data_IF_238433877317
#
_entry.id   IF_238433877317
#
_cell.length_a   1.000
_cell.length_b   1.000
_cell.length_c   1.000
_cell.angle_alpha   90.00
_cell.angle_beta   90.00
_cell.angle_gamma   90.00
#
_symmetry.space_group_name_H-M   'P 1'
#
loop_
_entity.id
_entity.type
_entity.pdbx_description
1 polymer ?
#
# COMPACT_ATOMS: atom_id res chain seq x y z
N UNK A 1 5.66 20.96 -15.73
CA UNK A 1 5.53 19.52 -15.35
C UNK A 1 5.28 19.62 -14.11
N UNK A 2 4.43 19.22 -13.57
CA UNK A 2 4.22 18.82 -12.23
C UNK A 2 5.39 17.99 -11.39
N UNK A 3 5.93 18.38 -9.93
CA UNK A 3 7.23 17.47 -9.81
C UNK A 3 6.59 16.32 -9.06
N UNK A 4 6.89 15.40 -9.16
CA UNK A 4 6.44 13.86 -8.46
C UNK A 4 6.40 14.16 -7.24
N UNK A 5 5.56 14.09 -6.45
CA UNK A 5 5.27 13.71 -4.82
C UNK A 5 5.51 12.65 -4.70
N UNK A 6 6.14 12.65 -3.56
CA UNK A 6 6.82 11.49 -2.74
C UNK A 6 6.22 11.42 -1.53
N UNK A 7 5.64 10.25 -0.81
CA UNK A 7 5.03 9.78 0.25
C UNK A 7 6.08 8.48 1.10
N UNK A 8 6.61 8.88 1.53
CA UNK A 8 7.43 8.15 3.03
C UNK A 8 6.78 6.41 3.88
N UNK A 9 7.24 5.68 3.44
CA UNK A 9 6.85 3.90 3.85
C UNK A 9 7.97 3.51 4.18
N UNK A 10 7.77 3.21 5.66
CA UNK A 10 8.48 2.87 6.59
C UNK A 10 7.88 1.11 7.21
N UNK A 11 8.50 -0.01 7.52
CA UNK A 11 8.11 -0.88 7.75
C UNK A 11 9.01 -1.83 8.56
N UNK A 12 8.71 -2.20 9.70
CA UNK A 12 9.38 -3.39 10.69
C UNK A 12 9.09 -4.92 10.58
N UNK A 13 10.14 -5.56 11.13
CA UNK A 13 9.44 -6.89 11.10
C UNK A 13 9.39 -7.38 11.99
N UNK A 14 7.52 -8.05 12.38
CA UNK A 14 7.22 -7.82 13.59
C UNK A 14 7.92 -9.40 13.79
N UNK A 15 8.77 -10.08 15.00
CA UNK A 15 9.55 -11.39 14.98
C UNK A 15 8.47 -11.91 15.62
N UNK A 16 7.58 -11.05 16.90
CA UNK A 16 6.58 -11.78 17.57
C UNK A 16 5.19 -12.28 16.68
N UNK A 17 5.28 -11.94 15.66
CA UNK A 17 4.39 -12.68 14.82
C UNK A 17 4.51 -13.83 14.30
N UNK A 18 5.13 -14.36 14.54
CA UNK A 18 5.48 -15.92 14.25
C UNK A 18 4.59 -17.00 14.94
N UNK A 19 3.41 -17.17 14.23
CA UNK A 19 2.42 -18.19 14.68
C UNK A 19 1.39 -17.72 15.54
N UNK A 20 0.24 -17.05 15.29
CA UNK A 20 -0.74 -16.74 15.19
C UNK A 20 -1.41 -15.29 14.43
N UNK A 21 -2.20 -15.21 13.78
CA UNK A 21 -2.75 -14.26 13.17
C UNK A 21 -3.51 -12.68 14.04
N UNK A 22 -2.79 -12.82 15.32
CA UNK A 22 -3.46 -11.57 16.24
C UNK A 22 -2.13 -10.74 15.95
N UNK A 23 -1.42 -10.99 15.30
CA UNK A 23 -0.42 -9.48 15.54
C UNK A 23 0.47 -9.51 13.72
N UNK A 24 0.24 -8.09 13.28
CA UNK A 24 0.54 -7.62 12.18
C UNK A 24 2.21 -8.11 11.64
N UNK A 25 2.71 -9.12 10.55
CA UNK A 25 4.17 -9.54 10.04
C UNK A 25 4.46 -8.04 9.78
N UNK A 26 4.04 -7.26 9.11
CA UNK A 26 4.92 -5.98 8.91
C UNK A 26 4.40 -4.56 10.14
N UNK A 27 5.08 -4.22 11.01
CA UNK A 27 4.53 -2.73 11.46
C UNK A 27 5.46 -2.09 11.28
N UNK A 28 4.79 -0.21 11.08
CA UNK A 28 5.36 1.14 10.74
C UNK A 28 4.72 2.16 10.85
N UNK A 29 5.19 3.08 9.75
CA UNK A 29 4.40 4.20 9.74
C UNK A 29 4.81 4.58 7.90
N UNK A 30 3.91 5.52 7.52
CA UNK A 30 3.03 5.94 6.03
C UNK A 30 3.56 7.22 6.19
N UNK A 31 3.97 8.56 5.35
CA UNK A 31 3.71 9.68 5.69
C UNK A 31 3.23 10.21 4.13
N UNK A 32 2.13 9.81 3.84
CA UNK A 32 1.12 10.60 2.73
C UNK A 32 1.05 12.32 2.51
N UNK A 33 1.35 12.51 1.16
CA UNK A 33 1.48 13.74 0.64
C UNK A 33 0.16 13.92 0.31
N UNK A 34 -0.75 15.18 1.04
CA UNK A 34 -1.98 15.42 -0.36
C UNK A 34 -1.68 16.51 -1.01
N UNK A 35 -2.69 17.01 -1.90
CA UNK A 35 -2.74 17.76 -3.19
C UNK A 35 -2.24 19.29 -3.10
N UNK A 36 -2.63 19.72 -1.64
CA UNK A 36 -2.05 20.87 -1.08
C UNK A 36 -0.43 20.92 -0.94
N UNK A 37 0.03 19.72 -0.59
CA UNK A 37 1.52 19.80 -0.22
C UNK A 37 1.62 19.45 1.54
N UNK A 38 0.24 19.06 1.75
CA UNK A 38 0.04 18.91 3.32
C UNK A 38 0.81 17.40 3.45
N UNK A 39 1.50 17.33 4.49
CA UNK A 39 2.43 15.65 4.53
C UNK A 39 0.84 15.15 6.13
N UNK A 40 0.37 13.98 5.62
CA UNK A 40 -0.51 13.26 6.60
C UNK A 40 0.29 11.66 7.34
N UNK A 41 0.12 12.03 8.84
CA UNK A 41 0.77 10.57 9.23
C UNK A 41 -0.15 9.58 9.62
N UNK A 42 0.57 7.94 8.96
CA UNK A 42 -0.38 6.98 8.65
C UNK A 42 0.50 5.95 9.96
N UNK A 43 -0.12 4.94 10.47
CA UNK A 43 0.44 3.78 11.32
C UNK A 43 -0.08 2.57 10.50
N UNK A 44 1.05 2.02 9.89
CA UNK A 44 1.05 1.09 8.31
C UNK A 44 0.87 -0.21 9.30
N UNK A 45 -0.10 -1.28 9.49
CA UNK A 45 0.25 -2.04 9.43
C UNK A 45 0.09 -3.79 8.73
N UNK A 46 0.63 -4.57 7.63
CA UNK A 46 0.48 -6.04 7.05
C UNK A 46 0.56 -7.01 7.53
N UNK A 47 -0.37 -8.09 7.23
CA UNK A 47 -0.51 -8.88 7.57
C UNK A 47 -0.49 -10.05 6.46
N UNK A 48 0.36 -11.26 6.61
CA UNK A 48 0.70 -12.37 5.54
C UNK A 48 1.52 -12.79 6.04
N UNK A 49 2.56 -13.46 4.68
CA UNK A 49 1.72 -13.30 3.53
C UNK A 49 0.56 -14.27 3.19
N UNK A 50 0.19 -14.05 2.63
CA UNK A 50 -1.27 -14.87 2.10
C UNK A 50 -1.29 -15.36 0.48
N UNK A 51 -2.10 -16.39 0.16
CA UNK A 51 -1.71 -17.12 -0.99
C UNK A 51 -2.88 -16.07 -2.32
N UNK A 52 -2.21 -15.88 -3.26
CA UNK A 52 -3.05 -15.33 -3.98
C UNK A 52 -3.99 -16.03 -4.64
N UNK A 53 -5.11 -15.53 -4.92
CA UNK A 53 -6.39 -16.74 -5.36
C UNK A 53 -6.22 -16.84 -7.23
N UNK A 54 -5.03 -16.00 -7.75
CA UNK A 54 -5.26 -15.93 -9.23
C UNK A 54 -3.71 -16.45 -9.93
N UNK A 55 -2.56 -17.52 -8.64
CA UNK A 55 -2.02 -17.72 -9.10
C UNK A 55 -0.94 -16.46 -9.22
N UNK A 56 -1.20 -15.36 -8.54
CA UNK A 56 -0.16 -14.34 -8.34
C UNK A 56 0.60 -14.50 -7.40
N UNK A 57 1.67 -13.72 -7.04
CA UNK A 57 2.51 -13.49 -5.94
C UNK A 57 1.63 -13.59 -4.55
N UNK A 58 2.40 -14.38 -3.66
CA UNK A 58 1.56 -14.22 -2.37
C UNK A 58 1.99 -12.67 -1.76
N UNK A 59 0.73 -12.04 -0.69
CA UNK A 59 0.60 -10.51 -0.67
C UNK A 59 0.59 -10.74 0.71
N UNK A 60 0.69 -9.65 1.15
CA UNK A 60 0.52 -8.90 2.65
C UNK A 60 -0.64 -7.97 2.80
N UNK A 61 -1.88 -8.32 3.17
CA UNK A 61 -2.69 -7.16 3.13
C UNK A 61 -2.24 -5.59 4.34
N UNK A 62 -2.33 -4.71 3.32
CA UNK A 62 -1.80 -3.47 3.97
C UNK A 62 -3.07 -2.92 5.06
N UNK A 63 -3.03 -2.14 5.95
CA UNK A 63 -3.75 -1.15 6.89
C UNK A 63 -3.06 -0.23 6.80
N UNK A 64 -4.07 1.55 6.46
CA UNK A 64 -2.80 2.12 6.91
C UNK A 64 -3.97 3.29 7.74
N UNK A 65 -3.74 3.51 9.02
CA UNK A 65 -4.53 4.33 9.94
C UNK A 65 -3.86 5.41 10.09
N UNK A 66 -4.84 6.69 10.19
CA UNK A 66 -4.23 7.98 10.29
C UNK A 66 -3.69 8.31 11.70
N UNK A 67 -2.94 8.85 12.55
CA UNK A 67 -2.52 9.22 13.62
C UNK A 67 -3.81 10.48 13.92
N UNK A 68 -3.86 11.26 13.67
CA UNK A 68 -4.92 12.18 13.32
C UNK A 68 -6.21 11.89 13.65
N UNK A 69 -6.95 11.75 15.47
CA UNK A 69 -7.96 11.56 15.75
C UNK A 69 -9.03 12.14 15.20
N UNK A 70 -9.17 13.16 14.50
CA UNK A 70 -10.21 14.28 13.75
C UNK A 70 -9.97 13.30 12.18
N UNK A 71 -9.18 12.90 11.88
CA UNK A 71 -9.19 12.20 10.42
C UNK A 71 -9.84 10.97 10.82
N UNK A 72 -9.11 10.12 12.04
CA UNK A 72 -10.02 9.09 11.86
C UNK A 72 -11.29 9.16 12.30
N UNK A 73 -11.98 10.32 12.98
CA UNK A 73 -13.11 10.33 13.35
C UNK A 73 -13.95 10.11 12.20
N UNK A 74 -13.34 10.95 10.84
CA UNK A 74 -14.30 11.18 9.49
C UNK A 74 -14.79 10.22 8.98
N UNK A 75 -13.78 8.93 9.08
CA UNK A 75 -14.31 7.73 8.60
C UNK A 75 -15.25 7.07 9.34
N UNK A 76 -15.81 7.24 10.00
CA UNK A 76 -17.07 6.98 10.82
C UNK A 76 -18.34 7.50 10.29
N UNK A 77 -17.95 8.65 9.74
CA UNK A 77 -18.98 9.65 9.33
C UNK A 77 -18.80 9.65 7.36
N UNK A 78 -18.11 9.17 7.24
CA UNK A 78 -17.36 9.41 5.48
C UNK A 78 -18.39 7.78 4.49
N UNK A 79 -19.69 7.86 4.54
CA UNK A 79 -20.23 7.24 3.55
C UNK A 79 -19.70 7.29 2.27
N UNK A 80 -18.73 6.53 1.65
CA UNK A 80 -18.59 6.26 0.60
C UNK A 80 -19.60 6.09 -0.51
N UNK A 81 -20.59 6.87 -1.31
CA UNK A 81 -21.25 7.03 -2.24
C UNK A 81 -21.43 5.27 -2.43
N UNK A 82 -20.16 5.01 -2.92
CA UNK A 82 -19.73 3.68 -3.98
C UNK A 82 -18.73 3.27 -3.40
N UNK A 83 -18.31 1.94 -3.09
CA UNK A 83 -16.96 1.57 -2.62
C UNK A 83 -15.48 1.61 -3.66
N UNK A 84 -15.09 2.39 -3.21
CA UNK A 84 -13.62 2.14 -4.21
C UNK A 84 -13.20 1.57 -4.14
N UNK A 85 -13.07 0.72 -5.21
CA UNK A 85 -12.58 -1.04 -5.53
C UNK A 85 -11.51 -0.60 -6.24
N UNK A 86 -10.09 -1.23 -6.11
CA UNK A 86 -9.15 -1.64 -7.03
C UNK A 86 -9.19 -2.93 -7.12
N UNK A 87 -9.85 -3.54 -8.29
CA UNK A 87 -10.41 -4.58 -8.17
C UNK A 87 -9.55 -5.45 -9.67
N UNK A 88 -8.24 -4.68 -9.72
CA UNK A 88 -7.28 -5.60 -10.37
C UNK A 88 -6.17 -6.26 -9.27
N UNK A 89 -6.16 -5.13 -8.40
CA UNK A 89 -5.64 -5.89 -6.78
C UNK A 89 -5.97 -6.34 -5.98
N UNK A 90 -7.48 -6.17 -6.65
CA UNK A 90 -8.31 -7.17 -5.10
C UNK A 90 -8.21 -6.52 -3.74
N UNK A 91 -8.16 -5.19 -3.93
CA UNK A 91 -8.82 -4.38 -2.46
C UNK A 91 -9.58 -3.43 -2.52
N UNK A 92 -10.23 -3.10 -1.48
CA UNK A 92 -11.73 -2.22 -1.22
C UNK A 92 -10.82 -0.91 -0.41
N UNK A 93 -11.41 -0.15 -0.35
CA UNK A 93 -10.77 1.12 0.54
C UNK A 93 -12.04 1.12 1.48
N UNK A 94 -12.24 0.23 2.73
CA UNK A 94 -13.45 0.13 3.73
C UNK A 94 -12.82 1.15 5.04
N UNK A 95 -11.66 1.57 4.53
CA UNK A 95 -11.08 1.95 5.54
C UNK A 95 -10.29 3.26 5.12
N UNK A 96 -9.87 3.96 6.27
CA UNK A 96 -9.22 5.24 5.62
C UNK A 96 -7.72 5.37 4.99
N UNK A 97 -7.07 3.81 5.28
CA UNK A 97 -6.55 3.10 3.73
C UNK A 97 -6.19 1.87 3.66
N UNK A 98 -6.07 1.41 2.60
CA UNK A 98 -5.90 0.01 2.61
C UNK A 98 -5.13 -0.40 1.44
N UNK A 99 -4.19 -1.81 1.45
CA UNK A 99 -3.72 -1.76 0.44
C UNK A 99 -2.95 -3.20 0.21
N UNK A 100 -2.03 -3.60 -0.70
CA UNK A 100 -1.35 -5.22 -0.89
C UNK A 100 0.17 -4.60 -1.07
N UNK A 101 0.79 -5.38 -0.18
CA UNK A 101 2.24 -5.77 -0.41
C UNK A 101 2.96 -7.10 -0.92
N UNK A 102 3.63 -7.23 -1.74
CA UNK A 102 4.70 -8.24 -2.49
C UNK A 102 5.31 -8.09 -2.12
N UNK A 103 6.14 -9.27 -1.64
CA UNK A 103 7.41 -9.26 -1.78
C UNK A 103 8.35 -9.64 -2.77
N UNK A 104 8.96 -9.58 -3.06
CA UNK A 104 9.79 -9.89 -4.83
C UNK A 104 10.87 -11.04 -3.95
N UNK A 105 10.94 -11.91 -4.98
CA UNK A 105 11.69 -13.58 -4.89
C UNK A 105 13.00 -12.97 -5.04
N UNK A 106 14.61 -13.33 -4.19
CA UNK A 106 15.67 -12.54 -4.26
C UNK A 106 16.06 -13.13 -5.72
N UNK A 107 15.77 -14.31 -6.72
CA UNK A 107 16.45 -14.12 -7.85
C UNK A 107 15.68 -12.43 -8.88
N UNK A 108 14.51 -12.38 -8.59
CA UNK A 108 14.47 -11.11 -9.69
C UNK A 108 14.88 -10.39 -9.30
N UNK A 109 15.30 -10.02 -8.05
CA UNK A 109 16.02 -8.63 -7.41
C UNK A 109 17.55 -8.65 -7.93
N UNK A 110 17.99 -10.29 -7.72
CA UNK A 110 18.92 -10.28 -8.58
C UNK A 110 19.32 -9.72 -10.43
N UNK A 111 18.31 -10.18 -10.73
CA UNK A 111 18.02 -10.47 -12.14
C UNK A 111 17.77 -8.58 -12.51
N UNK A 112 17.24 -8.12 -11.30
CA UNK A 112 17.06 -6.14 -11.64
C UNK A 112 18.57 -5.61 -11.41
N UNK A 113 19.23 -6.16 -10.83
CA UNK A 113 21.02 -5.47 -10.42
C UNK A 113 21.25 -5.54 -11.87
N UNK A 114 21.52 -6.91 -12.42
CA UNK A 114 22.84 -7.65 -13.46
C UNK A 114 21.69 -6.59 -14.37
N UNK A 115 20.94 -6.34 -14.77
CA UNK A 115 19.90 -5.61 -15.59
C UNK A 115 20.35 -4.20 -15.32
N UNK A 116 21.05 -3.75 -14.56
CA UNK A 116 21.44 -2.31 -14.04
C UNK A 116 20.28 -1.29 -13.81
N UNK A 117 19.42 -2.02 -13.31
CA UNK A 117 18.13 -1.58 -12.20
C UNK A 117 18.00 -2.16 -10.72
N UNK A 118 17.81 -0.76 -9.83
CA UNK A 118 17.65 -1.41 -8.35
C UNK A 118 16.16 -1.50 -8.32
N UNK A 119 15.73 -3.06 -8.02
CA UNK A 119 14.37 -3.59 -7.93
C UNK A 119 14.12 -3.67 -6.08
N UNK A 120 13.18 -3.05 -5.37
CA UNK A 120 12.75 -2.67 -4.59
C UNK A 120 12.37 -4.18 -3.69
N UNK A 121 12.77 -4.68 -2.17
CA UNK A 121 12.44 -5.89 -1.92
C UNK A 121 10.75 -5.94 -1.56
N UNK A 122 9.98 -4.90 -1.14
CA UNK A 122 8.67 -4.85 -1.26
C UNK A 122 8.16 -3.66 -2.16
N UNK A 123 7.07 -4.31 -3.30
CA UNK A 123 6.28 -3.14 -3.67
C UNK A 123 4.92 -3.81 -3.52
N UNK A 124 3.93 -2.60 -3.66
CA UNK A 124 2.57 -2.93 -3.97
C UNK A 124 1.83 -1.41 -4.43
N UNK A 125 0.26 -1.60 -3.74
CA UNK A 125 -0.60 -0.59 -3.84
C UNK A 125 -1.40 -0.28 -2.84
N UNK A 126 -1.73 1.41 -2.50
CA UNK A 126 -2.29 1.44 -1.39
C UNK A 126 -3.44 2.46 -1.80
N UNK A 127 -4.30 2.41 -1.31
CA UNK A 127 -5.60 3.64 -1.62
C UNK A 127 -5.65 4.30 0.04
N UNK A 128 -5.79 5.50 -0.70
CA UNK A 128 -6.02 6.23 1.22
C UNK A 128 -6.79 7.29 1.22
N UNK A 129 -7.84 7.64 1.87
CA UNK A 129 -8.92 9.23 2.06
C UNK A 129 -8.32 10.22 2.60
N UNK A 130 -7.84 10.91 1.83
CA UNK A 130 -7.26 12.53 2.39
C UNK A 130 -8.30 13.50 2.38
N UNK A 131 -8.08 14.43 3.41
CA UNK A 131 -9.11 15.84 3.05
C UNK A 131 -9.51 16.04 1.92
N UNK A 132 -8.51 16.30 0.80
CA UNK A 132 -8.72 16.68 -0.71
C UNK A 132 -9.51 15.36 -1.47
N UNK A 133 -9.66 14.12 -0.85
CA UNK A 133 -9.99 13.19 -1.45
C UNK A 133 -9.33 11.81 -1.30
N UNK A 134 -10.04 10.38 -2.22
CA UNK A 134 -9.40 9.62 -1.92
C UNK A 134 -7.99 9.60 -3.20
N UNK A 135 -6.79 9.17 -3.15
CA UNK A 135 -5.18 8.73 -3.36
C UNK A 135 -5.54 7.48 -3.45
N UNK A 136 -4.25 7.19 -4.87
CA UNK A 136 -3.71 5.97 -5.30
C UNK A 136 -2.20 6.36 -4.97
N UNK A 137 -1.59 5.09 -4.06
CA UNK A 137 -0.52 5.40 -3.78
C UNK A 137 0.35 4.00 -3.95
N UNK A 138 1.51 3.85 -5.47
CA UNK A 138 2.74 3.13 -5.13
C UNK A 138 3.61 3.44 -4.33
N UNK A 139 3.35 1.82 -3.68
CA UNK A 139 4.43 1.49 -2.83
C UNK A 139 5.89 0.98 -2.99
N UNK A 140 6.59 1.43 -2.51
CA UNK A 140 7.97 0.57 -2.37
C UNK A 140 9.28 0.58 -1.58
N UNK A 141 9.90 -0.35 -1.09
CA UNK A 141 10.74 -0.34 -0.43
C UNK A 141 11.85 -1.89 -0.12
N UNK A 142 12.98 -0.76 0.25
CA UNK A 142 14.09 -1.81 0.76
C UNK A 142 14.60 -2.32 1.55
N UNK A 143 14.85 -3.72 1.66
CA UNK A 143 15.01 -4.60 3.76
C UNK A 143 16.44 -3.48 4.03
N UNK A 144 16.86 -2.62 4.95
CA UNK A 144 17.99 -2.17 5.58
C UNK A 144 18.15 -3.40 6.74
N UNK A 145 18.73 -4.27 6.27
CA UNK A 145 19.47 -5.44 7.06
C UNK A 145 19.78 -5.09 8.43
N UNK A 146 20.85 -3.90 8.52
CA UNK A 146 21.59 -3.31 9.97
C UNK A 146 20.45 -3.29 11.04
N UNK A 147 19.27 -2.48 10.60
CA UNK A 147 18.07 -2.08 11.44
C UNK A 147 16.78 -2.83 11.46
N UNK A 148 17.11 -4.05 10.70
CA UNK A 148 15.57 -5.24 10.35
C UNK A 148 14.66 -4.44 9.96
N UNK A 149 14.68 -3.15 9.29
CA UNK A 149 13.17 -2.46 8.51
C UNK A 149 13.34 -2.11 7.23
N UNK A 150 12.21 -2.00 6.38
CA UNK A 150 12.17 -1.46 5.15
C UNK A 150 12.02 0.18 5.26
N UNK A 151 12.74 0.19 4.11
CA UNK A 151 12.55 1.96 3.98
C UNK A 151 12.26 1.81 2.45
N UNK A 152 11.34 3.01 2.17
CA UNK A 152 10.74 3.56 0.84
C UNK A 152 10.25 4.41 0.54
N UNK A 153 10.28 5.34 -0.71
CA UNK A 153 9.30 5.67 -0.91
C UNK A 153 8.04 5.60 -1.86
N UNK A 154 6.97 6.44 -2.10
CA UNK A 154 6.11 6.24 -2.50
C UNK A 154 4.85 7.15 -3.29
N UNK A 155 4.83 6.41 -4.35
CA UNK A 155 4.12 7.98 -5.49
C UNK A 155 2.84 8.10 -5.14
N UNK A 156 2.46 9.14 -5.63
CA UNK A 156 0.96 9.47 -5.49
C UNK A 156 0.74 9.84 -6.82
N UNK A 157 -0.24 8.74 -6.88
CA UNK A 157 -0.66 9.12 -8.08
C UNK A 157 -2.22 9.63 -8.49
N UNK A 158 -2.74 10.11 -9.61
CA UNK A 158 -3.45 11.08 -9.72
C UNK A 158 -4.95 10.28 -10.05
N UNK A 159 -6.23 10.78 -9.29
CA UNK A 159 -7.60 10.08 -9.97
C UNK A 159 -8.17 9.96 -10.96
N UNK A 160 -7.51 10.20 -11.97
CA UNK A 160 -7.46 9.77 -13.44
C UNK A 160 -6.67 8.40 -13.62
N UNK A 161 -5.74 8.56 -12.95
CA UNK A 161 -5.24 6.95 -12.87
C UNK A 161 -5.66 5.64 -12.34
N UNK A 162 -6.18 6.66 -11.10
CA UNK A 162 -7.02 5.46 -10.08
C UNK A 162 -8.22 5.02 -10.87
N UNK A 163 -8.71 6.21 -11.75
CA UNK A 163 -10.22 5.75 -12.70
C UNK A 163 -9.58 4.85 -13.58
N UNK A 164 -8.81 5.18 -14.44
CA UNK A 164 -8.25 3.99 -15.68
C UNK A 164 -7.95 2.75 -14.98
N UNK A 165 -7.59 2.66 -13.84
CA UNK A 165 -7.44 1.25 -12.97
C UNK A 165 -8.50 0.19 -12.57
N UNK A 166 -9.59 1.40 -12.25
CA UNK A 166 -10.84 0.68 -12.24
C UNK A 166 -12.06 0.61 -13.86
N UNK A 167 -11.15 1.15 -14.90
CA UNK A 167 -11.72 0.85 -16.10
C UNK A 167 -11.74 -0.47 -16.58
N UNK A 168 -10.24 -0.88 -16.70
CA UNK A 168 -9.13 -2.37 -16.78
C UNK A 168 -9.84 -3.73 -16.41
N UNK A 169 -11.56 -3.71 -15.69
CA UNK A 169 -11.77 -4.81 -14.94
C UNK A 169 -11.35 -5.88 -16.52
N UNK A 170 -11.02 -7.02 -15.63
CA UNK A 170 -11.63 -8.18 -16.30
C UNK A 170 -12.74 -8.59 -15.86
N UNK A 171 -13.60 -8.69 -16.92
CA UNK A 171 -14.86 -9.24 -16.62
C UNK A 171 -15.61 -10.09 -15.71
N UNK A 172 -15.98 -10.23 -14.27
CA UNK A 172 -16.29 -11.18 -13.51
C UNK A 172 -17.56 -11.93 -14.43
N UNK A 173 -17.23 -13.28 -15.13
CA UNK A 173 -17.65 -13.96 -15.24
C UNK A 173 -18.86 -14.47 -13.98
N UNK A 174 -20.01 -13.68 -13.67
CA UNK A 174 -20.71 -14.47 -12.59
C UNK A 174 -21.02 -16.18 -12.98
N UNK A 175 -20.26 -16.83 -12.41
CA UNK A 175 -21.38 -18.17 -12.79
C UNK A 175 -22.28 -18.44 -11.31
#
# INVERSE_FOLDING_TARGET
MTQKAFSDFTLNFNTGARANDKAPTLKGKARVIDADGTAIEFEAAAWGPNAAQSGGPDFYNLSLTPKDAALAARQLKTELNEPVLNAIEGFELTKLGSGRLFERAQGDIDKGKSGGKALPRFYGHALVLLPSGPRYIDLSAWHRSEHNFYSGNAVLHDRSAAAAARASKPQRQLG
#
